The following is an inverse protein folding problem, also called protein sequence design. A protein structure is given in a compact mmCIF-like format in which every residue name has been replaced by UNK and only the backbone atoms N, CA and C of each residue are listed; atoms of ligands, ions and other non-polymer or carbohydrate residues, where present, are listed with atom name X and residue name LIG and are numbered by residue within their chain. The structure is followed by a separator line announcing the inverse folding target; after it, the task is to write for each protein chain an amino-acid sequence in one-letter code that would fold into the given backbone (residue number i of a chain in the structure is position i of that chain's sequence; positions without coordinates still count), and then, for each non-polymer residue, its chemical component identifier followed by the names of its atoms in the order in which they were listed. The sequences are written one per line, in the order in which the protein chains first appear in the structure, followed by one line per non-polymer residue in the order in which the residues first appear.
data_IF_136125584998
#
_entry.id   IF_136125584998
#
_cell.length_a   1.000
_cell.length_b   1.000
_cell.length_c   1.000
_cell.angle_alpha   90.00
_cell.angle_beta   90.00
_cell.angle_gamma   90.00
#
_symmetry.space_group_name_H-M   'P 1'
#
loop_
_entity.id
_entity.type
_entity.pdbx_description
1 polymer ?
#
# COMPACT_ATOMS: atom_id res chain seq x y z
N UNK A 1 16.71 13.32 5.65
CA UNK A 1 15.06 13.43 5.63
C UNK A 1 14.89 13.32 4.36
N UNK A 2 13.90 11.93 4.40
CA UNK A 2 12.90 11.86 2.73
C UNK A 2 12.28 13.01 2.61
N UNK A 3 11.99 13.32 1.18
CA UNK A 3 11.60 14.51 0.73
C UNK A 3 10.34 14.58 0.19
N UNK A 4 10.00 12.98 -0.56
CA UNK A 4 9.06 12.87 -1.60
C UNK A 4 8.22 11.51 -0.63
N UNK A 5 6.81 11.22 -0.87
CA UNK A 5 6.60 9.85 -0.35
C UNK A 5 6.85 8.72 -1.15
N UNK A 6 7.35 7.62 -0.61
CA UNK A 6 7.73 6.45 -1.08
C UNK A 6 6.98 5.82 -1.73
N UNK A 7 7.13 4.85 -2.83
CA UNK A 7 6.19 3.77 -3.41
C UNK A 7 6.94 2.24 -2.97
N UNK A 8 6.10 1.95 -2.11
CA UNK A 8 7.17 0.58 -1.61
C UNK A 8 6.66 -0.44 -1.59
N UNK A 9 7.34 -1.54 -2.32
CA UNK A 9 6.75 -2.63 -2.91
C UNK A 9 6.90 -3.79 -1.77
N UNK A 10 5.77 -4.60 -1.27
CA UNK A 10 5.54 -5.16 -0.38
C UNK A 10 5.36 -6.42 -0.53
N UNK A 11 5.36 -7.23 -1.90
CA UNK A 11 5.20 -8.24 -2.26
C UNK A 11 6.65 -9.43 -1.30
N UNK A 12 7.74 -8.86 -1.35
CA UNK A 12 9.10 -9.44 -0.74
C UNK A 12 8.59 -10.12 0.31
N UNK A 13 7.69 -9.28 1.46
CA UNK A 13 7.89 -9.18 2.56
C UNK A 13 6.96 -10.57 3.07
N UNK A 14 5.72 -10.44 1.87
CA UNK A 14 4.56 -12.01 1.97
C UNK A 14 5.36 -13.11 1.22
N UNK A 15 6.00 -12.99 0.59
CA UNK A 15 7.11 -14.08 -0.18
C UNK A 15 7.87 -14.56 -0.68
N UNK A 16 9.10 -13.76 0.56
CA UNK A 16 10.47 -13.98 0.09
C UNK A 16 10.89 -14.90 1.43
N UNK A 17 11.86 -14.80 1.22
CA UNK A 17 12.46 -15.36 2.79
C UNK A 17 12.61 -14.04 3.88
N UNK A 18 13.51 -15.04 4.48
CA UNK A 18 14.09 -13.72 6.37
C UNK A 18 14.76 -12.43 6.02
N UNK A 19 15.57 -12.98 4.52
CA UNK A 19 16.35 -11.42 4.48
C UNK A 19 15.48 -10.64 3.24
N UNK A 20 14.57 -10.92 2.62
CA UNK A 20 13.43 -10.14 1.66
C UNK A 20 12.52 -9.26 2.75
N UNK A 21 11.98 -10.35 3.79
CA UNK A 21 11.52 -9.64 4.98
C UNK A 21 12.05 -8.06 5.71
N UNK A 22 13.37 -8.53 5.81
CA UNK A 22 13.79 -7.82 6.99
C UNK A 22 14.47 -6.31 5.89
N UNK A 23 14.61 -6.47 4.59
CA UNK A 23 14.52 -5.53 3.69
C UNK A 23 13.50 -4.33 3.88
N UNK A 24 12.02 -5.51 3.25
CA UNK A 24 11.17 -4.68 3.67
C UNK A 24 10.29 -3.60 4.39
N UNK A 25 10.69 -4.40 5.71
CA UNK A 25 10.46 -3.87 7.03
C UNK A 25 11.34 -2.69 7.40
N UNK A 26 12.78 -3.14 6.60
CA UNK A 26 13.47 -1.70 7.01
C UNK A 26 13.41 0.01 6.25
N UNK A 27 12.75 -0.72 5.09
CA UNK A 27 12.04 0.49 3.87
C UNK A 27 10.67 1.36 4.61
N UNK A 28 10.32 0.01 5.40
CA UNK A 28 8.64 0.72 5.74
C UNK A 28 9.13 1.75 7.15
N UNK A 29 10.28 1.12 8.01
CA UNK A 29 10.45 1.80 8.76
C UNK A 29 11.38 3.32 8.63
N UNK A 30 12.21 3.35 7.49
CA UNK A 30 13.18 4.32 7.17
C UNK A 30 11.73 5.45 6.53
N UNK A 31 10.72 4.67 6.03
CA UNK A 31 9.58 6.02 5.60
C UNK A 31 8.71 6.11 6.87
N UNK A 32 8.13 5.84 7.58
CA UNK A 32 7.35 6.05 9.21
C UNK A 32 8.11 6.88 9.55
N UNK A 33 9.76 6.69 10.29
CA UNK A 33 11.03 7.81 10.56
C UNK A 33 11.00 8.90 10.05
N UNK A 34 10.84 8.96 8.95
CA UNK A 34 11.28 9.87 7.95
C UNK A 34 10.01 11.08 7.80
N UNK A 35 9.11 10.55 6.54
CA UNK A 35 7.92 11.18 6.46
C UNK A 35 6.55 11.20 7.17
N UNK A 36 6.23 9.73 7.41
CA UNK A 36 5.56 9.35 8.25
C UNK A 36 4.41 8.99 7.01
N UNK A 37 4.24 8.63 5.78
CA UNK A 37 3.48 8.59 4.50
C UNK A 37 4.48 7.41 3.91
N UNK A 38 3.78 6.54 2.75
CA UNK A 38 3.97 5.57 2.19
C UNK A 38 3.19 4.98 1.17
N UNK A 39 3.48 5.13 0.01
CA UNK A 39 2.31 3.75 -1.04
C UNK A 39 3.49 2.73 -0.97
N UNK A 40 1.78 1.62 -0.83
CA UNK A 40 2.45 0.71 -0.95
C UNK A 40 1.87 -0.30 -2.48
N UNK A 41 2.64 -1.29 -2.60
CA UNK A 41 2.12 -2.09 -4.17
C UNK A 41 2.38 -3.10 -4.06
N UNK A 42 2.50 -4.24 -4.68
CA UNK A 42 2.12 -5.65 -4.41
C UNK A 42 2.12 -6.25 -3.27
N UNK A 43 0.74 -5.53 -2.59
CA UNK A 43 -0.05 -5.95 -1.21
C UNK A 43 -0.84 -7.34 -1.69
N UNK A 44 -1.11 -7.64 -2.93
CA UNK A 44 -1.65 -9.04 -3.11
C UNK A 44 -3.24 -8.92 -2.48
N UNK A 45 -3.88 -7.61 -2.65
CA UNK A 45 -5.18 -6.95 -3.26
C UNK A 45 -5.53 -6.57 -4.47
N UNK A 46 -6.78 -8.01 -4.80
CA UNK A 46 -6.93 -7.94 -6.16
C UNK A 46 -7.84 -6.75 -6.96
N UNK A 47 -6.73 -6.41 -8.07
CA UNK A 47 -7.56 -5.40 -9.01
C UNK A 47 -9.01 -5.37 -8.63
N UNK A 48 -10.12 -6.24 -9.10
CA UNK A 48 -11.04 -5.92 -9.62
C UNK A 48 -11.64 -5.82 -8.22
N UNK A 49 -11.34 -6.11 -7.29
CA UNK A 49 -11.94 -6.19 -5.86
C UNK A 49 -11.88 -4.24 -5.38
N UNK A 50 -10.59 -3.80 -6.04
CA UNK A 50 -10.79 -2.59 -5.85
C UNK A 50 -11.24 -1.53 -6.42
N UNK A 51 -11.81 -2.20 -8.03
CA UNK A 51 -12.41 -1.71 -8.69
C UNK A 51 -13.95 -1.59 -8.18
N UNK A 52 -14.38 -2.50 -7.57
CA UNK A 52 -15.64 -3.28 -7.20
C UNK A 52 -15.82 -2.06 -6.04
N UNK A 53 -15.12 -1.45 -5.06
CA UNK A 53 -15.41 -1.04 -3.73
C UNK A 53 -15.44 0.33 -4.40
N UNK A 54 -14.67 0.62 -5.44
CA UNK A 54 -15.36 2.03 -5.88
C UNK A 54 -16.38 2.62 -6.80
N UNK A 55 -16.22 1.02 -7.30
CA UNK A 55 -17.95 1.35 -7.97
C UNK A 55 -19.25 1.71 -6.84
N UNK A 56 -19.55 0.51 -6.10
CA UNK A 56 -20.18 0.12 -4.86
C UNK A 56 -20.50 1.74 -3.94
N UNK A 57 -18.87 2.04 -4.00
CA UNK A 57 -19.16 3.52 -3.65
C UNK A 57 -19.38 4.59 -3.82
N UNK A 58 -19.12 4.72 -5.30
CA UNK A 58 -20.01 5.79 -6.46
C UNK A 58 -21.81 5.62 -5.96
N UNK A 59 -21.84 4.49 -6.38
CA UNK A 59 -23.37 4.15 -6.61
C UNK A 59 -24.16 4.36 -4.93
N UNK A 60 -23.62 4.34 -3.59
CA UNK A 60 -24.28 4.81 -2.80
C UNK A 60 -24.64 6.14 -2.46
N UNK A 61 -23.36 7.17 -3.10
CA UNK A 61 -23.31 8.50 -2.85
C UNK A 61 -23.82 9.34 -3.71
N UNK A 62 -24.50 8.32 -4.98
CA UNK A 62 -25.48 8.67 -5.89
C UNK A 62 -26.66 8.66 -5.27
N UNK A 63 -26.81 7.82 -4.38
CA UNK A 63 -28.60 7.98 -3.84
C UNK A 63 -29.31 9.42 -3.56
N UNK A 64 -30.58 9.60 -3.65
CA UNK A 64 -31.33 10.73 -3.05
C UNK A 64 -31.30 11.23 -2.01
N UNK A 65 -30.74 12.61 -1.82
CA UNK A 65 -31.58 12.95 -0.12
C UNK A 65 -32.79 12.45 0.27
#
# INVERSE_FOLDING_TARGET
MLRDVPVIDIAPFRTGDAAAKRRVAAEVGRAVDGIGFLVITGHGIDAGLVDEVRAVSAAFFDLPE
#
